data_IF_587757207258
#
_entry.id   IF_587757207258
#
_cell.length_a   1.000
_cell.length_b   1.000
_cell.length_c   1.000
_cell.angle_alpha   90.00
_cell.angle_beta   90.00
_cell.angle_gamma   90.00
#
_symmetry.space_group_name_H-M   'P 1'
#
loop_
_entity.id
_entity.type
_entity.pdbx_description
1 polymer ?
#
# COMPACT_ATOMS: atom_id res chain seq x y z
N UNK A 1 7.10 -9.68 -5.25
CA UNK A 1 7.67 -10.78 -5.08
C UNK A 1 9.28 -10.60 -4.10
N UNK A 2 9.33 -11.04 -3.11
CA UNK A 2 10.05 -10.88 -1.97
C UNK A 2 11.37 -11.96 -2.00
N UNK A 3 13.13 -11.82 -1.87
CA UNK A 3 14.19 -12.46 -2.31
C UNK A 3 13.91 -14.26 -1.50
N UNK A 4 13.36 -13.85 -0.83
CA UNK A 4 13.08 -15.36 0.00
C UNK A 4 11.68 -15.92 -0.29
N UNK A 5 10.62 -15.70 -0.62
CA UNK A 5 10.15 -16.18 -1.63
C UNK A 5 10.41 -16.77 -2.89
N UNK A 6 11.80 -16.15 -3.67
CA UNK A 6 12.30 -16.12 -5.28
C UNK A 6 12.70 -17.38 -5.14
N UNK A 7 13.86 -17.75 -3.91
CA UNK A 7 14.54 -18.57 -3.65
C UNK A 7 13.70 -19.57 -3.25
N UNK A 8 13.11 -19.56 -2.13
CA UNK A 8 11.67 -20.74 -2.11
C UNK A 8 11.17 -21.45 -3.53
N UNK A 9 10.91 -20.67 -4.29
CA UNK A 9 10.40 -20.89 -5.58
C UNK A 9 11.24 -21.38 -6.47
N UNK A 10 12.66 -21.59 -6.13
CA UNK A 10 14.03 -21.75 -7.42
C UNK A 10 14.00 -20.39 -8.34
N UNK A 11 13.87 -19.31 -8.14
CA UNK A 11 13.32 -18.32 -8.89
C UNK A 11 14.70 -17.44 -8.77
N UNK A 12 15.15 -17.47 -7.61
CA UNK A 12 16.63 -16.57 -6.84
C UNK A 12 17.64 -17.28 -6.52
N UNK A 13 19.04 -17.00 -7.07
CA UNK A 13 20.14 -17.69 -6.19
C UNK A 13 20.33 -16.72 -4.95
N UNK A 14 20.06 -16.06 -4.20
CA UNK A 14 19.58 -15.43 -2.26
C UNK A 14 18.81 -15.01 -2.28
N UNK A 15 18.42 -15.08 -0.84
CA UNK A 15 17.45 -14.83 0.25
C UNK A 15 17.71 -13.36 0.04
N UNK A 16 18.82 -12.71 0.39
CA UNK A 16 19.17 -11.56 0.72
C UNK A 16 18.76 -10.11 0.34
N UNK A 17 18.62 -9.22 1.33
CA UNK A 17 17.83 -8.25 1.09
C UNK A 17 18.81 -7.03 -0.33
N UNK A 18 18.26 -6.98 -1.29
CA UNK A 18 19.42 -6.02 -2.35
C UNK A 18 19.36 -5.12 -1.55
N UNK A 19 18.38 -3.97 -0.82
CA UNK A 19 18.93 -2.39 -0.46
C UNK A 19 19.60 -2.37 0.58
N UNK A 20 20.34 -3.79 1.46
CA UNK A 20 20.64 -3.19 2.59
C UNK A 20 22.03 -4.20 3.09
N UNK A 21 21.55 -5.33 2.24
CA UNK A 21 22.99 -6.37 1.55
C UNK A 21 22.68 -7.47 2.96
N UNK A 22 22.08 -7.13 3.79
CA UNK A 22 22.00 -7.56 5.16
C UNK A 22 20.68 -8.34 5.51
N UNK A 23 20.92 -10.07 6.20
CA UNK A 23 19.25 -10.54 6.60
C UNK A 23 18.68 -11.36 5.20
N UNK A 24 17.79 -12.06 5.47
CA UNK A 24 17.02 -12.65 4.22
C UNK A 24 15.61 -11.47 4.36
N UNK A 25 15.26 -11.45 3.03
CA UNK A 25 14.63 -10.36 2.38
C UNK A 25 13.09 -11.03 2.57
N UNK A 26 12.41 -11.14 3.84
CA UNK A 26 11.13 -11.32 4.52
C UNK A 26 10.41 -9.79 3.95
N UNK A 27 8.81 -10.32 3.99
CA UNK A 27 8.02 -9.07 3.84
C UNK A 27 8.10 -7.66 4.68
N UNK A 28 8.64 -8.36 6.29
CA UNK A 28 8.61 -7.38 7.34
C UNK A 28 10.11 -7.02 7.41
N UNK A 29 11.18 -7.49 6.95
CA UNK A 29 11.95 -6.90 6.71
C UNK A 29 12.40 -6.08 5.77
N UNK A 30 11.33 -5.77 4.20
CA UNK A 30 11.24 -5.09 3.28
C UNK A 30 10.59 -3.60 4.37
N UNK A 31 9.46 -4.25 4.71
CA UNK A 31 8.84 -3.07 5.31
C UNK A 31 9.18 -2.04 6.69
N UNK A 32 9.87 -2.81 7.17
CA UNK A 32 10.43 -2.81 8.73
C UNK A 32 11.80 -2.85 9.21
N UNK A 33 12.69 -3.66 9.15
CA UNK A 33 13.51 -4.22 9.72
C UNK A 33 14.66 -3.70 9.00
N UNK A 34 14.51 -3.80 7.59
CA UNK A 34 15.78 -3.54 6.58
C UNK A 34 16.55 -1.58 7.23
N UNK A 35 17.41 -1.79 7.09
CA UNK A 35 18.12 -0.36 7.44
C UNK A 35 17.50 1.10 6.72
N UNK A 36 16.88 0.76 5.81
CA UNK A 36 16.56 1.94 4.63
C UNK A 36 15.04 2.28 5.10
N UNK A 37 13.98 0.89 5.58
CA UNK A 37 12.92 0.93 6.56
C UNK A 37 13.25 1.99 7.75
N UNK A 38 14.35 1.38 8.92
CA UNK A 38 13.88 2.01 10.13
C UNK A 38 14.53 3.09 9.71
N UNK A 39 15.23 3.94 9.07
CA UNK A 39 15.75 5.64 8.45
C UNK A 39 14.16 6.04 8.41
N UNK A 40 13.37 5.58 7.71
CA UNK A 40 11.94 6.14 7.31
C UNK A 40 11.00 6.00 8.84
N UNK A 41 11.07 4.78 9.53
CA UNK A 41 9.75 5.03 10.85
C UNK A 41 10.68 5.50 11.98
N UNK A 42 11.98 5.62 12.03
CA UNK A 42 12.68 7.08 13.00
C UNK A 42 12.24 7.90 13.29
N UNK A 43 11.91 9.07 12.12
CA UNK A 43 10.89 9.71 12.14
C UNK A 43 9.81 9.86 12.01
N UNK A 44 8.89 8.99 12.09
CA UNK A 44 7.45 9.26 12.68
C UNK A 44 7.31 8.43 13.50
N UNK A 45 7.75 7.49 14.16
CA UNK A 45 7.80 6.27 15.31
C UNK A 45 8.40 7.17 16.91
N UNK A 46 7.78 7.87 17.65
CA UNK A 46 8.67 8.64 19.16
C UNK A 46 9.51 7.30 19.46
N UNK A 47 10.87 7.88 20.00
CA UNK A 47 12.05 6.89 20.46
C UNK A 47 10.75 5.72 21.59
N UNK A 48 10.26 6.08 22.60
CA UNK A 48 9.89 4.95 23.16
C UNK A 48 8.44 4.04 23.12
N UNK A 49 8.17 4.77 21.90
CA UNK A 49 7.20 2.99 20.71
C UNK A 49 7.85 2.46 19.94
N UNK A 50 9.43 2.85 19.62
CA UNK A 50 10.44 1.96 18.71
C UNK A 50 10.10 0.51 18.94
N UNK A 51 10.89 0.25 20.25
CA UNK A 51 10.94 -1.01 20.78
C UNK A 51 9.43 -2.37 20.76
N UNK A 52 8.31 -1.93 20.89
CA UNK A 52 7.02 -2.67 20.33
C UNK A 52 7.04 -2.40 19.11
N UNK A 53 7.04 -1.79 18.53
CA UNK A 53 6.84 -1.34 16.59
C UNK A 53 7.77 -2.49 16.48
N UNK A 54 9.17 -1.95 16.44
CA UNK A 54 10.58 -3.44 16.00
C UNK A 54 10.14 -5.09 16.42
N UNK A 55 9.49 -5.50 17.23
CA UNK A 55 9.03 -6.55 18.38
C UNK A 55 8.12 -7.21 17.54
N UNK A 56 6.91 -6.77 17.28
CA UNK A 56 5.97 -7.30 16.84
C UNK A 56 6.36 -8.50 15.70
N UNK A 57 5.11 -9.24 15.44
CA UNK A 57 5.07 -10.39 14.51
C UNK A 57 4.69 -9.68 13.45
N UNK A 58 4.48 -9.89 11.88
CA UNK A 58 4.17 -9.20 10.83
C UNK A 58 2.42 -9.11 10.80
N UNK A 59 1.86 -9.87 11.45
CA UNK A 59 0.32 -9.52 11.95
C UNK A 59 -0.11 -8.93 12.76
N UNK A 60 0.99 -8.99 13.84
CA UNK A 60 0.60 -8.12 14.99
C UNK A 60 1.13 -6.55 14.45
N UNK A 61 1.78 -6.75 14.15
CA UNK A 61 2.46 -5.20 13.61
C UNK A 61 1.40 -4.37 12.78
N UNK A 62 0.81 -4.98 11.84
CA UNK A 62 0.05 -4.71 10.69
C UNK A 62 -1.57 -4.33 11.61
N UNK A 63 -1.92 -5.25 12.48
CA UNK A 63 -3.10 -5.01 12.96
C UNK A 63 -3.11 -4.08 14.14
N UNK A 64 -1.82 -3.80 15.01
CA UNK A 64 -1.74 -2.87 15.79
C UNK A 64 -1.69 -1.26 15.40
N UNK A 65 -1.73 -1.26 13.96
CA UNK A 65 -0.92 -0.45 13.10
C UNK A 65 -1.96 0.40 11.96
N UNK A 66 -2.74 -0.49 12.05
CA UNK A 66 -4.01 -0.07 10.92
C UNK A 66 -5.36 -0.51 11.77
N UNK A 67 -6.10 0.08 12.59
CA UNK A 67 -7.08 -0.15 13.94
C UNK A 67 -8.05 0.50 12.86
N UNK A 68 -9.76 -1.08 12.52
CA UNK A 68 -10.35 -0.76 12.01
C UNK A 68 -11.16 0.40 12.37
N UNK A 69 -10.82 1.06 13.61
CA UNK A 69 -12.26 1.55 14.49
C UNK A 69 -11.35 3.42 14.54
N UNK A 70 -11.15 4.28 13.61
CA UNK A 70 -10.82 5.46 14.35
C UNK A 70 -11.14 6.40 13.56
N UNK A 71 -12.45 6.60 14.06
CA UNK A 71 -13.52 8.17 13.74
C UNK A 71 -12.85 9.48 14.44
N UNK A 72 -11.35 9.49 15.05
CA UNK A 72 -10.49 10.48 15.43
C UNK A 72 -9.74 10.90 14.40
N UNK A 73 -9.34 12.55 14.12
CA UNK A 73 -8.77 13.00 13.28
C UNK A 73 -7.37 12.31 13.06
N UNK A 74 -6.13 12.42 14.29
CA UNK A 74 -5.28 11.67 14.75
C UNK A 74 -4.92 10.09 14.35
N UNK A 75 -5.86 9.36 14.63
CA UNK A 75 -5.87 7.76 14.19
C UNK A 75 -6.16 7.88 12.59
N UNK A 76 -6.90 8.70 12.26
CA UNK A 76 -7.26 7.96 10.84
C UNK A 76 -6.06 8.87 10.02
N UNK A 77 -5.54 9.87 10.51
CA UNK A 77 -4.22 10.04 9.98
C UNK A 77 -3.24 9.24 9.92
N UNK A 78 -3.41 8.87 11.12
CA UNK A 78 -1.97 7.83 11.29
C UNK A 78 -1.79 6.32 10.35
N UNK A 79 -3.40 5.85 10.23
CA UNK A 79 -3.75 4.52 9.69
C UNK A 79 -3.15 5.09 8.41
N UNK A 80 -3.70 5.87 6.95
CA UNK A 80 -3.47 6.47 6.16
C UNK A 80 -1.92 6.63 5.70
N UNK A 81 -1.61 7.34 6.64
CA UNK A 81 0.01 7.38 6.49
C UNK A 81 0.84 6.16 7.00
N UNK A 82 0.55 5.30 7.46
CA UNK A 82 0.89 4.08 7.92
C UNK A 82 1.27 3.34 6.71
N UNK A 83 0.13 2.84 5.88
CA UNK A 83 -0.24 2.31 4.34
C UNK A 83 0.01 2.92 3.68
N UNK A 84 0.63 4.21 3.55
CA UNK A 84 1.15 4.89 2.19
C UNK A 84 2.45 5.11 2.58
N UNK A 85 3.26 4.55 4.07
CA UNK A 85 4.67 4.64 3.96
C UNK A 85 4.93 2.99 3.90
N UNK A 86 4.12 2.12 4.23
CA UNK A 86 4.03 0.76 3.55
C UNK A 86 4.59 0.50 2.06
N UNK A 87 3.62 0.96 1.41
CA UNK A 87 3.21 1.08 0.01
C UNK A 87 4.76 1.79 -0.76
N UNK A 88 5.31 2.78 -0.48
CA UNK A 88 6.52 3.15 -0.88
C UNK A 88 7.74 2.68 -0.62
N UNK A 89 7.83 2.39 0.88
CA UNK A 89 9.05 1.17 1.05
C UNK A 89 9.15 -0.08 0.23
N UNK A 90 7.84 -0.26 -0.23
CA UNK A 90 7.78 -1.58 -0.84
C UNK A 90 7.92 -1.14 -2.50
N UNK A 91 7.45 -0.06 -2.66
CA UNK A 91 7.74 0.65 -4.32
C UNK A 91 9.64 1.10 -4.33
N UNK A 92 9.99 1.81 -3.39
CA UNK A 92 11.32 1.83 -3.28
C UNK A 92 11.88 0.23 -3.27
N UNK A 93 12.04 -0.40 -2.69
CA UNK A 93 12.60 -1.94 -2.98
C UNK A 93 12.80 -2.35 -4.42
N UNK A 94 10.79 -1.70 -5.23
CA UNK A 94 11.35 -2.90 -6.74
C UNK A 94 11.56 -1.85 -7.30
N UNK A 95 11.90 -0.70 -7.12
CA UNK A 95 12.76 0.64 -7.68
C UNK A 95 13.91 0.03 -7.89
N UNK A 96 14.58 -0.26 -6.51
CA UNK A 96 16.05 -0.53 -6.99
C UNK A 96 16.14 -1.72 -7.53
N UNK A 97 15.42 -2.58 -7.47
CA UNK A 97 15.90 -4.21 -7.89
C UNK A 97 15.14 -3.99 -9.45
N UNK A 98 15.04 -3.32 -10.12
CA UNK A 98 14.63 -3.18 -11.42
C UNK A 98 14.89 -1.99 -12.16
N UNK A 99 15.16 -0.69 -11.72
CA UNK A 99 15.82 0.07 -11.97
C UNK A 99 17.17 1.01 -11.16
N UNK A 100 17.60 0.39 -10.35
CA UNK A 100 18.72 0.80 -10.01
C UNK A 100 18.49 2.30 -8.74
N UNK A 101 17.64 2.64 -8.35
CA UNK A 101 16.56 3.86 -8.32
C UNK A 101 16.61 4.01 -6.31
N UNK A 102 16.51 4.51 -5.89
CA UNK A 102 16.25 4.53 -4.31
C UNK A 102 15.89 6.02 -4.08
N UNK A 103 15.10 6.04 -3.45
CA UNK A 103 14.44 7.63 -2.80
C UNK A 103 15.18 7.93 -1.60
N UNK A 104 15.28 9.14 -1.08
CA UNK A 104 15.82 9.52 0.46
C UNK A 104 14.57 9.67 0.99
N UNK A 105 14.71 8.88 2.17
CA UNK A 105 13.94 9.34 3.21
C UNK A 105 12.94 10.12 3.51
N UNK A 106 14.06 11.65 3.30
CA UNK A 106 12.37 12.65 3.04
C UNK A 106 11.61 12.60 1.86
N UNK A 107 11.95 12.05 1.03
CA UNK A 107 11.52 12.03 -0.19
C UNK A 107 10.22 11.04 0.27
N UNK A 108 10.15 10.29 0.37
CA UNK A 108 9.53 8.77 1.11
C UNK A 108 8.33 10.02 1.94
N UNK A 109 8.60 10.66 3.26
CA UNK A 109 7.76 10.88 4.15
C UNK A 109 7.13 12.26 3.43
N UNK A 110 7.32 12.70 3.10
CA UNK A 110 6.50 13.71 2.63
C UNK A 110 6.04 13.47 1.39
N UNK A 111 6.29 12.72 0.64
CA UNK A 111 4.90 12.21 -0.33
C UNK A 111 4.15 11.34 0.20
N UNK A 112 4.87 10.72 1.31
CA UNK A 112 3.36 10.32 2.16
C UNK A 112 2.82 11.18 2.83
N UNK A 113 3.06 11.91 3.46
CA UNK A 113 2.29 13.23 3.93
C UNK A 113 1.00 13.72 2.55
N UNK A 114 1.89 14.08 1.74
CA UNK A 114 1.29 14.58 0.85
C UNK A 114 -0.01 14.14 0.34
N UNK A 115 -0.15 12.60 0.13
CA UNK A 115 -1.30 11.74 -0.15
C UNK A 115 -2.56 11.16 1.18
N UNK A 116 -1.49 11.59 2.74
CA UNK A 116 -2.30 10.95 3.37
C UNK A 116 -3.65 12.51 3.70
N UNK A 117 -2.86 13.69 3.13
CA UNK A 117 -3.58 15.05 3.12
C UNK A 117 -4.37 14.72 2.12
N UNK A 118 -4.15 14.28 1.20
CA UNK A 118 -5.27 14.49 -0.19
C UNK A 118 -6.29 13.22 0.60
N UNK A 119 -6.39 12.02 0.99
CA UNK A 119 -6.97 11.39 1.17
C UNK A 119 -8.29 11.80 2.14
N UNK A 120 -7.73 12.35 3.08
CA UNK A 120 -8.28 13.49 4.81
C UNK A 120 -9.03 14.45 3.71
N UNK A 121 -8.67 15.42 2.97
CA UNK A 121 -9.55 16.81 2.56
C UNK A 121 -10.13 15.89 1.36
N UNK A 122 -10.46 14.83 0.62
CA UNK A 122 -11.32 14.55 -0.11
C UNK A 122 -12.46 13.65 1.19
N UNK A 123 -12.24 13.14 2.02
CA UNK A 123 -12.84 12.66 2.63
C UNK A 123 -14.19 13.84 3.75
N UNK A 124 -13.10 14.90 4.07
CA UNK A 124 -14.05 16.11 4.97
C UNK A 124 -14.74 16.84 3.73
N UNK A 125 -14.59 16.79 2.03
CA UNK A 125 -15.69 17.09 1.25
C UNK A 125 -16.08 16.42 0.82
N UNK A 126 -16.66 15.52 1.25
CA UNK A 126 -18.25 14.33 1.26
C UNK A 126 -19.05 14.94 2.04
N UNK A 127 -18.94 15.50 3.27
CA UNK A 127 -18.91 15.77 4.94
C UNK A 127 -19.91 16.98 4.40
N UNK A 128 -19.27 18.04 3.88
CA UNK A 128 -19.85 19.54 3.06
C UNK A 128 -20.56 19.25 2.36
N UNK A 129 -21.93 18.83 2.50
CA UNK A 129 -23.29 19.12 1.48
C UNK A 129 -23.33 19.27 0.20
N UNK A 130 -23.03 17.52 -0.23
CA UNK A 130 -23.38 17.62 -1.63
C UNK A 130 -24.61 16.83 -1.02
N UNK A 131 -25.80 17.64 -1.60
CA UNK A 131 -26.67 17.19 -1.84
C UNK A 131 -27.07 16.10 -2.97
N UNK A 132 -27.16 14.49 -1.82
CA UNK A 132 -26.97 13.60 -2.96
C UNK A 132 -28.30 13.16 -3.37
N UNK A 133 -28.27 14.03 -4.96
CA UNK A 133 -29.25 13.48 -5.90
C UNK A 133 -29.25 12.46 -5.77
N UNK A 134 -30.01 11.60 -5.45
CA UNK A 134 -29.70 9.96 -5.28
C UNK A 134 -30.12 9.53 -7.28
N UNK A 135 -28.89 9.68 -7.72
CA UNK A 135 -28.43 9.59 -8.83
C UNK A 135 -28.58 7.65 -8.80
N UNK A 136 -29.44 6.88 -9.59
CA UNK A 136 -29.48 5.45 -9.77
C UNK A 136 -27.73 4.99 -10.09
N UNK A 137 -27.03 5.48 -8.99
CA UNK A 137 -25.43 4.66 -9.96
C UNK A 137 -25.45 3.48 -10.25
N UNK A 138 -26.17 3.49 -11.73
CA UNK A 138 -26.22 1.81 -12.52
C UNK A 138 -24.89 2.34 -13.76
N UNK A 139 -24.08 0.89 -13.11
CA UNK A 139 -23.19 0.77 -14.03
C UNK A 139 -23.76 1.30 -15.35
N UNK A 140 -22.81 2.60 -16.45
CA UNK A 140 -22.80 2.95 -17.90
C UNK A 140 -21.58 2.64 -18.24
N UNK A 141 -21.27 2.55 -19.82
CA UNK A 141 -20.52 2.39 -20.53
C UNK A 141 -19.88 3.92 -20.37
N UNK A 142 -18.71 4.10 -20.70
CA UNK A 142 -17.89 5.79 -20.86
C UNK A 142 -18.23 5.97 -22.36
N UNK A 143 -18.00 7.33 -22.35
CA UNK A 143 -17.93 8.05 -23.34
C UNK A 143 -16.78 7.44 -24.93
N UNK A 144 -17.66 8.04 -26.01
CA UNK A 144 -16.57 7.49 -27.16
C UNK A 144 -15.33 7.46 -26.81
N UNK A 145 -14.20 7.17 -27.29
CA UNK A 145 -12.62 7.20 -27.42
C UNK A 145 -12.68 6.72 -25.74
N UNK A 146 -13.04 7.10 -24.97
CA UNK A 146 -12.53 5.99 -23.47
C UNK A 146 -13.09 4.54 -23.45
N UNK A 147 -11.81 4.14 -22.34
CA UNK A 147 -11.68 2.93 -21.88
C UNK A 147 -12.43 2.78 -20.41
N UNK A 148 -13.61 1.98 -19.81
CA UNK A 148 -13.65 1.87 -18.44
C UNK A 148 -13.18 0.55 -18.09
N UNK A 149 -12.26 0.71 -16.59
CA UNK A 149 -12.48 -0.64 -16.39
C UNK A 149 -13.22 -0.78 -15.06
N UNK A 150 -12.91 -2.25 -15.25
CA UNK A 150 -13.92 -2.36 -14.54
C UNK A 150 -13.23 -3.33 -13.16
N UNK A 151 -13.10 -3.58 -11.68
CA UNK A 151 -12.18 -4.48 -11.15
C UNK A 151 -12.68 -4.83 -10.44
N UNK A 152 -12.46 -5.99 -10.09
CA UNK A 152 -13.73 -7.12 -9.13
C UNK A 152 -11.98 -8.08 -8.27
N UNK A 153 -12.21 -8.11 -7.17
CA UNK A 153 -11.67 -9.00 -6.05
C UNK A 153 -12.03 -9.67 -5.23
N UNK A 154 -11.82 -11.46 -4.66
CA UNK A 154 -12.16 -12.45 -4.16
C UNK A 154 -11.19 -12.31 -3.17
N UNK A 155 -11.55 -12.10 -1.74
CA UNK A 155 -10.97 -13.05 -0.82
C UNK A 155 -11.41 -14.38 0.21
N UNK A 156 -10.41 -15.38 0.17
CA UNK A 156 -11.26 -16.26 0.98
C UNK A 156 -10.46 -16.60 2.13
N UNK A 157 -11.57 -15.84 3.51
CA UNK A 157 -11.28 -15.73 4.85
C UNK A 157 -10.45 -16.69 5.62
N UNK A 158 -11.00 -18.14 4.90
CA UNK A 158 -10.71 -19.10 5.97
C UNK A 158 -9.05 -19.10 5.02
N UNK A 159 -8.57 -19.22 3.97
CA UNK A 159 -6.91 -19.50 3.30
C UNK A 159 -6.75 -18.56 3.44
N UNK A 160 -6.73 -17.16 3.41
CA UNK A 160 -6.52 -15.68 3.39
C UNK A 160 -5.57 -15.59 1.67
N UNK A 161 -6.24 -16.56 1.08
CA UNK A 161 -6.09 -16.71 -0.39
C UNK A 161 -7.14 -15.39 -0.99
N UNK A 162 -6.45 -14.36 -2.44
CA UNK A 162 -6.71 -13.58 -2.84
C UNK A 162 -6.71 -13.63 -4.36
N UNK A 163 -7.68 -13.41 -5.04
CA UNK A 163 -7.52 -12.86 -6.37
C UNK A 163 -8.30 -11.71 -6.78
N UNK A 164 -7.67 -11.51 -7.95
CA UNK A 164 -8.17 -10.14 -8.34
C UNK A 164 -8.37 -10.41 -10.19
N UNK A 165 -9.71 -9.14 -10.29
CA UNK A 165 -9.38 -9.66 -11.65
C UNK A 165 -9.90 -8.10 -12.66
N UNK A 166 -9.79 -7.71 -13.44
CA UNK A 166 -10.05 -6.62 -14.56
C UNK A 166 -10.43 -6.49 -16.04
N UNK A 167 -10.95 -6.09 -16.36
CA UNK A 167 -11.89 -5.58 -17.68
C UNK A 167 -11.89 -4.26 -18.22
N UNK A 168 -10.95 -4.12 -19.14
CA UNK A 168 -11.53 -3.03 -20.28
C UNK A 168 -12.73 -2.85 -20.99
N UNK A 169 -13.47 -2.18 -21.07
CA UNK A 169 -15.03 -2.11 -21.79
C UNK A 169 -14.67 -0.65 -21.97
N UNK A 170 -15.23 -0.78 -23.62
CA UNK A 170 -15.13 0.15 -24.82
C UNK A 170 -16.89 1.25 -24.66
N UNK A 171 -16.85 2.20 -25.12
CA UNK A 171 -18.14 2.67 -25.28
C UNK A 171 -19.70 2.55 -25.10
N UNK A 172 -19.54 0.85 -25.80
CA UNK A 172 -20.56 -0.19 -25.96
C UNK A 172 -20.57 -0.46 -25.11
N UNK A 173 -19.66 -0.54 -23.81
CA UNK A 173 -19.69 -1.65 -23.05
C UNK A 173 -19.24 -3.06 -23.34
N UNK A 174 -18.41 -3.54 -24.79
CA UNK A 174 -18.24 -4.34 -24.81
C UNK A 174 -16.92 -4.72 -24.15
N UNK A 175 -16.50 -6.21 -24.22
CA UNK A 175 -15.39 -6.29 -23.32
C UNK A 175 -13.99 -6.22 -24.41
N UNK A 176 -13.16 -5.57 -24.30
CA UNK A 176 -11.94 -5.43 -24.90
C UNK A 176 -10.75 -6.11 -24.52
N UNK A 177 -10.75 -6.46 -23.30
CA UNK A 177 -9.24 -6.81 -22.81
C UNK A 177 -9.60 -7.09 -21.11
N UNK A 178 -9.06 -8.06 -20.59
CA UNK A 178 -8.83 -8.41 -19.10
C UNK A 178 -8.18 -9.64 -18.61
#
# INVERSE_FOLDING_TARGET
>A
MTNIERTRRHIGMSSSCPVCGNGDETILHVLRDCLSARMVWSQLIPPHHSGSFLSSSLLDWLSSNSPVSGFTGEEFYWRHLFGIIILHLWKQRNNFVFKGQIWSTPAIIHSAWSWAKMIYTSHSSVHHQTHRVATNQRWCPPSTDLLKLNIDAVVNHATLDAAGGGVFRDNEGAWVVG
#
